data_IF_813892886161
#
_entry.id   IF_813892886161
#
_cell.length_a   1.000
_cell.length_b   1.000
_cell.length_c   1.000
_cell.angle_alpha   90.00
_cell.angle_beta   90.00
_cell.angle_gamma   90.00
#
_symmetry.space_group_name_H-M   'P 1'
#
loop_
_entity.id
_entity.type
_entity.pdbx_description
1 polymer ?
#
# COMPACT_ATOMS: atom_id res chain seq x y z
N UNK A 1 6.60 5.58 -7.82
CA UNK A 1 5.45 4.94 -8.52
C UNK A 1 4.51 4.07 -7.21
N UNK A 2 4.86 3.67 -5.87
CA UNK A 2 3.77 2.94 -4.90
C UNK A 2 2.57 4.09 -4.51
N UNK A 3 3.47 4.98 -4.14
CA UNK A 3 2.56 5.92 -3.73
C UNK A 3 1.40 6.74 -4.75
N UNK A 4 1.65 6.53 -6.04
CA UNK A 4 0.56 7.12 -7.43
C UNK A 4 -0.31 5.68 -7.44
N UNK A 5 0.02 4.70 -7.22
CA UNK A 5 -0.70 3.00 -7.37
C UNK A 5 -1.94 3.74 -5.81
N UNK A 6 -1.67 3.79 -5.04
CA UNK A 6 -2.20 4.02 -3.80
C UNK A 6 -3.49 4.98 -3.88
N UNK A 7 -2.98 5.76 -4.57
CA UNK A 7 -3.69 7.19 -4.37
C UNK A 7 -5.13 7.05 -5.23
N UNK A 8 -4.41 6.76 -6.85
CA UNK A 8 -5.56 6.09 -7.77
C UNK A 8 -6.48 4.95 -7.05
N UNK A 9 -6.20 3.80 -6.19
CA UNK A 9 -6.83 3.01 -5.73
C UNK A 9 -8.07 3.90 -4.75
N UNK A 10 -7.49 4.67 -4.16
CA UNK A 10 -8.11 5.56 -3.38
C UNK A 10 -9.40 6.70 -3.81
N UNK A 11 -8.54 6.75 -5.41
CA UNK A 11 -9.67 8.02 -6.07
C UNK A 11 -10.40 7.43 -6.65
N UNK A 12 -10.17 5.89 -7.12
CA UNK A 12 -11.54 4.76 -7.89
C UNK A 12 -13.03 4.92 -6.68
N UNK A 13 -12.58 4.72 -5.33
CA UNK A 13 -13.53 5.15 -4.30
C UNK A 13 -14.52 6.12 -4.95
N UNK A 14 -14.23 6.94 -5.67
CA UNK A 14 -15.46 7.95 -5.40
C UNK A 14 -15.24 9.37 -5.05
N UNK A 15 -14.39 9.43 -3.15
CA UNK A 15 -15.07 10.10 -2.15
C UNK A 15 -13.85 11.09 -1.82
N UNK A 16 -13.77 12.29 -2.41
CA UNK A 16 -12.62 13.37 -2.47
C UNK A 16 -12.30 13.12 -1.15
N UNK A 17 -13.02 12.86 0.07
CA UNK A 17 -12.52 12.81 1.90
C UNK A 17 -11.38 11.82 1.97
N UNK A 18 -12.22 10.82 1.55
CA UNK A 18 -11.26 9.59 1.58
C UNK A 18 -10.09 9.65 0.76
N UNK A 19 -9.89 10.01 -0.27
CA UNK A 19 -8.16 10.06 -1.35
C UNK A 19 -7.65 11.45 -0.15
N UNK A 20 -8.28 12.57 0.30
CA UNK A 20 -6.90 13.36 0.87
C UNK A 20 -6.82 12.93 1.57
N UNK A 21 -7.58 12.31 2.94
CA UNK A 21 -7.24 11.35 4.35
C UNK A 21 -6.59 10.42 4.20
N UNK A 22 -6.59 9.37 2.85
CA UNK A 22 -5.46 8.59 2.63
C UNK A 22 -4.08 8.94 1.93
N UNK A 23 -4.23 9.91 1.42
CA UNK A 23 -2.83 10.91 0.82
C UNK A 23 -1.82 11.74 2.24
N UNK A 24 -2.79 12.16 3.12
CA UNK A 24 -2.22 12.24 4.55
C UNK A 24 -1.49 11.27 4.69
N UNK A 25 -2.45 9.85 5.48
CA UNK A 25 -1.55 8.88 6.16
C UNK A 25 -0.33 8.24 4.94
N UNK A 26 -0.48 8.24 3.78
CA UNK A 26 0.66 7.95 2.95
C UNK A 26 1.70 8.47 2.66
N UNK A 27 1.27 9.69 2.95
CA UNK A 27 3.04 10.79 3.04
C UNK A 27 3.53 10.20 4.59
N UNK A 28 2.89 10.16 5.67
CA UNK A 28 3.20 9.95 7.85
C UNK A 28 4.18 8.40 7.16
N UNK A 29 3.32 7.42 6.71
CA UNK A 29 4.07 6.32 5.68
C UNK A 29 5.29 6.13 4.87
N UNK A 30 5.16 7.01 4.56
CA UNK A 30 6.52 7.26 3.52
C UNK A 30 7.50 7.88 4.26
N UNK A 31 7.34 8.85 5.01
CA UNK A 31 8.45 9.27 5.58
C UNK A 31 8.95 8.50 6.77
N UNK A 32 8.00 7.30 7.47
CA UNK A 32 8.37 6.57 8.39
C UNK A 32 9.53 5.28 7.24
N UNK A 33 9.03 5.06 6.11
CA UNK A 33 9.95 4.10 5.33
C UNK A 33 11.40 4.95 5.08
N UNK A 34 11.17 6.42 5.10
CA UNK A 34 12.07 6.65 4.27
C UNK A 34 13.33 6.76 5.36
N UNK A 35 13.08 6.10 6.79
CA UNK A 35 13.89 6.14 7.59
C UNK A 35 14.72 4.56 8.19
N UNK A 36 14.20 3.83 7.29
CA UNK A 36 14.79 2.80 6.94
C UNK A 36 15.68 1.93 5.85
N UNK A 37 16.79 1.19 5.66
CA UNK A 37 17.33 0.65 4.98
C UNK A 37 16.79 0.07 3.40
N UNK A 38 16.54 0.42 2.68
CA UNK A 38 15.68 -0.17 1.63
C UNK A 38 16.36 -1.63 1.11
N UNK A 39 15.08 -2.44 1.14
CA UNK A 39 15.63 -3.99 1.34
C UNK A 39 15.09 -4.51 -0.55
N UNK A 40 15.52 -4.51 -1.17
CA UNK A 40 15.60 -4.74 -2.32
C UNK A 40 14.20 -6.05 -2.28
N UNK A 41 14.33 -7.10 -1.62
CA UNK A 41 13.64 -8.23 -1.83
C UNK A 41 12.14 -7.97 -1.06
N UNK A 42 12.10 -6.91 -0.53
CA UNK A 42 10.80 -6.53 0.13
C UNK A 42 10.10 -5.72 -0.56
N UNK A 43 10.85 -4.75 -1.61
CA UNK A 43 10.60 -4.19 -2.56
C UNK A 43 10.16 -4.87 -3.77
N UNK A 44 10.06 -6.21 -4.13
CA UNK A 44 9.93 -7.19 -4.93
C UNK A 44 8.51 -7.69 -4.15
N UNK A 45 8.92 -7.68 -3.14
CA UNK A 45 7.70 -8.64 -2.73
C UNK A 45 6.39 -7.75 -2.81
N UNK A 46 6.58 -6.11 -2.44
CA UNK A 46 5.70 -5.33 -2.00
C UNK A 46 5.35 -5.28 -3.71
N UNK A 47 6.06 -5.43 -4.66
CA UNK A 47 5.59 -5.10 -6.11
C UNK A 47 4.50 -6.25 -6.70
N UNK A 48 4.68 -7.45 -6.12
CA UNK A 48 3.94 -8.68 -6.55
C UNK A 48 2.50 -8.44 -5.92
N UNK A 49 2.14 -7.80 -4.54
CA UNK A 49 1.42 -7.63 -3.76
C UNK A 49 1.28 -6.85 -4.78
N UNK A 50 1.41 -5.93 -4.96
CA UNK A 50 0.61 -4.60 -5.88
C UNK A 50 -0.25 -4.75 -7.29
N UNK A 51 0.76 -5.70 -7.84
CA UNK A 51 0.10 -6.45 -8.82
C UNK A 51 -0.84 -7.50 -8.88
N UNK A 52 -0.65 -8.51 -7.94
CA UNK A 52 -1.86 -9.00 -7.38
C UNK A 52 -3.40 -8.26 -7.41
N UNK A 53 -2.84 -7.12 -6.10
CA UNK A 53 -4.29 -5.99 -5.81
C UNK A 53 -4.72 -5.83 -7.15
N UNK A 54 -4.15 -5.12 -7.77
CA UNK A 54 -4.45 -4.78 -9.01
C UNK A 54 -5.53 -5.64 -10.05
N UNK A 55 -4.82 -6.97 -9.88
CA UNK A 55 -5.85 -7.65 -11.04
C UNK A 55 -7.20 -8.19 -10.27
N UNK A 56 -6.81 -8.55 -8.63
CA UNK A 56 -8.28 -8.35 -8.11
C UNK A 56 -9.34 -7.40 -8.76
N UNK A 57 -8.78 -6.01 -8.52
CA UNK A 57 -9.41 -5.02 -8.71
C UNK A 57 -9.97 -4.94 -10.12
N UNK A 58 -9.28 -5.30 -11.15
CA UNK A 58 -9.48 -4.99 -12.45
C UNK A 58 -10.87 -6.39 -12.48
N UNK A 59 -10.78 -7.29 -11.90
CA UNK A 59 -11.53 -8.88 -11.97
C UNK A 59 -12.88 -8.37 -11.33
N UNK A 60 -13.12 -7.70 -10.36
CA UNK A 60 -14.24 -6.86 -9.53
C UNK A 60 -14.66 -8.07 -8.50
N UNK A 61 -13.07 -8.36 -7.97
CA UNK A 61 -12.78 -9.62 -6.95
C UNK A 61 -12.80 -8.63 -5.69
N UNK A 62 -13.53 -8.15 -5.18
CA UNK A 62 -13.66 -7.15 -4.24
C UNK A 62 -12.89 -7.99 -2.65
N UNK A 63 -13.39 -9.27 -2.58
CA UNK A 63 -12.82 -9.66 -1.08
C UNK A 63 -10.97 -10.24 -1.56
N UNK A 64 -10.92 -10.87 -2.75
CA UNK A 64 -9.58 -11.02 -2.94
C UNK A 64 -8.76 -9.40 -3.11
N UNK A 65 -9.44 -8.21 -3.69
CA UNK A 65 -8.79 -7.10 -3.07
C UNK A 65 -8.48 -6.86 -1.74
N UNK A 66 -9.43 -7.00 -0.61
CA UNK A 66 -9.55 -6.78 0.47
C UNK A 66 -8.56 -7.49 1.32
N UNK A 67 -8.20 -8.65 1.08
CA UNK A 67 -7.32 -9.39 1.78
C UNK A 67 -6.02 -9.47 1.03
N UNK A 68 -5.51 -8.82 -0.20
CA UNK A 68 -4.52 -8.55 -0.86
C UNK A 68 -3.89 -6.99 -0.29
N UNK A 69 -4.76 -6.34 -0.07
CA UNK A 69 -4.61 -5.13 0.99
C UNK A 69 -4.32 -5.21 2.32
N UNK A 70 -4.95 -5.92 3.18
CA UNK A 70 -4.61 -6.33 4.41
C UNK A 70 -3.16 -6.67 4.71
N UNK A 71 -2.94 -8.00 3.54
CA UNK A 71 -1.57 -8.27 3.66
C UNK A 71 -0.81 -7.50 3.84
N UNK A 72 -0.72 -6.94 2.42
CA UNK A 72 0.19 -5.40 1.93
C UNK A 72 0.47 -4.41 3.18
N UNK A 73 -0.78 -4.24 3.67
CA UNK A 73 -0.55 -3.24 4.92
C UNK A 73 0.15 -3.71 6.23
N UNK A 74 -0.35 -4.94 6.55
CA UNK A 74 0.23 -5.79 7.48
C UNK A 74 2.12 -6.43 7.41
N UNK A 75 1.98 -6.42 6.20
CA UNK A 75 3.60 -6.30 5.88
C UNK A 75 4.11 -5.22 5.76
N UNK A 76 3.73 -4.13 6.17
CA UNK A 76 4.53 -2.88 6.05
C UNK A 76 4.69 -2.25 7.42
N UNK A 77 3.58 -2.40 8.03
CA UNK A 77 3.55 -2.63 9.36
C UNK A 77 4.94 -3.24 10.21
N UNK A 78 4.77 -4.42 10.24
CA UNK A 78 5.82 -5.46 10.84
C UNK A 78 7.37 -5.34 9.89
N UNK A 79 7.27 -4.60 8.64
CA UNK A 79 8.21 -4.18 8.13
C UNK A 79 9.24 -2.82 9.43
N UNK A 80 8.20 -2.01 9.31
CA UNK A 80 8.55 -0.59 10.18
C UNK A 80 8.68 -1.14 12.22
N UNK A 81 7.83 -1.76 12.45
CA UNK A 81 8.15 -2.17 13.85
C UNK A 81 9.20 -3.07 13.82
N UNK A 82 9.88 -3.70 12.96
CA UNK A 82 11.19 -4.51 12.88
C UNK A 82 12.28 -3.34 13.03
N UNK A 83 12.36 -2.31 12.41
CA UNK A 83 13.48 -1.23 12.40
C UNK A 83 13.43 -0.24 13.43
N UNK A 84 12.45 0.63 13.08
CA UNK A 84 12.04 1.93 14.44
C UNK A 84 11.85 1.37 15.59
N UNK A 85 11.53 0.19 16.38
CA UNK A 85 11.44 -0.19 17.43
C UNK A 85 12.90 -0.03 18.43
#
# INVERSE_FOLDING_TARGET
RDTLLHLTLAELCGSPTLAAQYAAVRATVNDLLDCIPLLVRNLEHSQRQHAALVAAVLAGDADGARERAREHCAGTAALLRGFLA
#
